data_IF_774723625650
#
_entry.id   IF_774723625650
#
_cell.length_a   1.000
_cell.length_b   1.000
_cell.length_c   1.000
_cell.angle_alpha   90.00
_cell.angle_beta   90.00
_cell.angle_gamma   90.00
#
_symmetry.space_group_name_H-M   'P 1'
#
loop_
_entity.id
_entity.type
_entity.pdbx_description
1 polymer ?
#
# COMPACT_ATOMS: atom_id res chain seq x y z
N UNK A 1 21.62 -3.36 -8.50
CA UNK A 1 22.58 -1.91 -7.81
C UNK A 1 21.10 -1.41 -7.14
N UNK A 2 21.48 -0.83 -5.86
CA UNK A 2 20.43 -0.66 -5.05
C UNK A 2 20.61 0.82 -5.32
N UNK A 3 19.56 1.79 -4.97
CA UNK A 3 19.89 3.38 -4.36
C UNK A 3 19.18 3.53 -3.78
N UNK A 4 19.06 4.66 -2.77
CA UNK A 4 18.19 5.43 -1.79
C UNK A 4 17.65 6.40 -2.86
N UNK A 5 16.28 6.82 -2.35
CA UNK A 5 15.70 7.63 -3.18
C UNK A 5 14.91 8.56 -1.66
N UNK A 6 14.73 10.02 -2.45
CA UNK A 6 14.06 11.05 -2.00
C UNK A 6 12.81 11.41 -2.97
N UNK A 7 12.01 11.19 -2.50
CA UNK A 7 10.50 11.97 -3.08
C UNK A 7 9.80 13.32 -2.49
N UNK A 8 9.70 14.16 -3.49
CA UNK A 8 8.96 15.36 -3.10
C UNK A 8 7.92 15.62 -4.17
N UNK A 9 6.39 15.60 -3.95
CA UNK A 9 5.51 15.65 -4.96
C UNK A 9 4.53 17.04 -4.76
N UNK A 10 3.85 17.75 -5.82
CA UNK A 10 3.14 18.67 -5.69
C UNK A 10 2.14 18.21 -6.54
N UNK A 11 0.62 18.24 -5.34
CA UNK A 11 -0.64 17.48 -5.74
C UNK A 11 -1.18 18.43 -5.49
N UNK A 12 -2.74 18.51 -6.36
CA UNK A 12 -3.85 19.05 -5.75
C UNK A 12 -4.17 18.84 -4.09
N UNK A 13 -5.05 19.90 -3.62
CA UNK A 13 -4.75 19.68 -2.14
C UNK A 13 -5.78 18.32 -1.61
N UNK A 14 -6.45 17.94 -2.25
CA UNK A 14 -7.74 16.81 -2.07
C UNK A 14 -7.26 15.61 -2.63
N UNK A 15 -5.75 14.99 -3.02
CA UNK A 15 -5.29 13.74 -3.32
C UNK A 15 -4.25 13.62 -2.41
N UNK A 16 -3.99 12.39 -2.02
CA UNK A 16 -3.57 11.89 -1.81
C UNK A 16 -2.49 11.16 -2.60
N UNK A 17 -0.83 11.12 -1.79
CA UNK A 17 0.26 10.14 -2.18
C UNK A 17 0.89 9.46 -1.40
N UNK A 18 1.57 8.55 -2.17
CA UNK A 18 2.55 7.31 -1.59
C UNK A 18 3.19 6.68 -2.21
N UNK A 19 4.34 6.67 -1.44
CA UNK A 19 5.40 6.12 -2.49
C UNK A 19 6.44 5.25 -1.00
N UNK A 20 7.34 4.61 -1.92
CA UNK A 20 8.33 3.43 -0.55
C UNK A 20 8.56 4.16 0.97
N UNK A 21 8.96 5.37 0.62
CA UNK A 21 9.40 6.20 2.03
C UNK A 21 8.38 6.68 2.85
N UNK A 22 8.25 6.58 3.84
CA UNK A 22 7.09 7.58 4.22
C UNK A 22 6.73 8.96 4.32
N UNK A 23 5.88 9.70 4.77
CA UNK A 23 5.44 10.90 4.81
C UNK A 23 6.33 11.74 5.99
N UNK A 24 7.25 13.06 5.32
CA UNK A 24 8.16 13.35 6.61
C UNK A 24 7.01 15.02 7.03
N UNK A 25 6.71 15.31 5.44
CA UNK A 25 5.94 16.45 5.85
C UNK A 25 5.58 17.20 4.61
N UNK A 26 4.23 17.32 4.80
CA UNK A 26 2.84 18.14 4.01
C UNK A 26 2.56 19.51 4.26
N UNK A 27 2.73 20.49 3.15
CA UNK A 27 3.37 21.57 3.35
C UNK A 27 2.07 22.27 1.81
N UNK A 28 1.40 23.97 2.78
CA UNK A 28 0.91 24.38 1.42
C UNK A 28 2.04 25.19 0.92
N UNK A 29 1.38 25.04 -0.99
CA UNK A 29 2.61 25.71 -2.12
C UNK A 29 1.44 26.81 -2.48
N UNK A 30 2.82 28.01 -2.69
CA UNK A 30 2.69 28.78 -3.39
C UNK A 30 1.08 29.10 -4.62
N UNK A 31 0.53 27.67 -4.84
CA UNK A 31 0.08 27.84 -5.74
C UNK A 31 -1.46 27.51 -4.92
N UNK A 32 -2.63 27.90 -5.57
CA UNK A 32 -4.05 27.97 -4.84
C UNK A 32 -4.27 26.39 -4.63
N UNK A 33 -4.97 25.60 -4.26
CA UNK A 33 -5.32 24.25 -3.87
C UNK A 33 -4.79 23.13 -4.34
N UNK A 34 -3.39 23.33 -3.96
CA UNK A 34 -2.02 22.45 -4.08
C UNK A 34 -1.49 22.25 -2.61
N UNK A 35 -0.62 21.13 -2.73
CA UNK A 35 0.15 21.03 -1.82
C UNK A 35 0.81 20.20 -2.03
N UNK A 36 2.58 20.02 -1.46
CA UNK A 36 3.38 19.36 -0.98
C UNK A 36 3.68 18.26 -0.32
N UNK A 37 4.02 17.05 -0.73
CA UNK A 37 4.17 15.60 -0.19
C UNK A 37 5.51 15.87 -0.31
N UNK A 38 6.27 15.68 1.05
CA UNK A 38 7.84 15.45 1.09
C UNK A 38 7.60 13.95 1.62
N UNK A 39 8.52 13.41 1.25
CA UNK A 39 8.66 12.19 1.79
C UNK A 39 10.27 11.84 1.88
N UNK A 40 10.25 10.88 3.26
CA UNK A 40 11.90 10.12 4.23
C UNK A 40 12.20 9.05 2.77
N UNK A 41 13.84 9.53 2.89
CA UNK A 41 14.57 8.70 2.22
C UNK A 41 14.23 7.42 2.37
N UNK A 42 14.35 6.94 1.39
CA UNK A 42 14.24 4.88 1.41
C UNK A 42 15.39 4.32 1.95
N UNK A 43 15.54 3.13 2.62
CA UNK A 43 16.60 2.24 2.68
C UNK A 43 16.86 1.68 1.58
N UNK A 44 18.06 1.30 1.38
CA UNK A 44 18.49 0.73 -0.30
C UNK A 44 18.12 0.24 -0.29
N UNK A 45 17.12 0.41 -1.69
CA UNK A 45 16.77 -0.59 -2.61
C UNK A 45 17.02 -0.61 -4.27
N UNK A 46 16.53 -1.75 -4.99
CA UNK A 46 16.60 -1.86 -6.44
C UNK A 46 15.76 -1.44 -6.91
N UNK A 47 16.20 -0.58 -7.94
CA UNK A 47 15.70 1.01 -8.70
C UNK A 47 14.10 0.29 -9.38
N UNK A 48 14.25 -1.15 -9.72
CA UNK A 48 12.53 -1.37 -9.95
C UNK A 48 11.69 -1.34 -9.04
N UNK A 49 11.83 -1.38 -7.90
CA UNK A 49 11.15 -0.93 -6.50
C UNK A 49 10.35 0.02 -6.51
N UNK A 50 11.26 1.05 -6.77
CA UNK A 50 10.94 2.25 -6.84
C UNK A 50 9.20 2.70 -7.40
N UNK A 51 8.49 3.23 -6.71
CA UNK A 51 7.22 3.51 -6.81
C UNK A 51 6.77 5.05 -6.36
N UNK A 52 5.96 5.46 -7.02
CA UNK A 52 4.83 6.38 -6.57
C UNK A 52 3.53 6.40 -7.19
N UNK A 53 2.10 6.84 -6.00
CA UNK A 53 1.28 6.77 -6.32
C UNK A 53 0.66 8.26 -6.43
N UNK A 54 -0.01 9.20 -6.93
CA UNK A 54 -0.94 9.74 -6.71
C UNK A 54 -2.24 10.25 -7.07
N UNK A 55 -3.36 10.80 -6.76
CA UNK A 55 -4.60 10.64 -6.73
C UNK A 55 -5.85 10.71 -5.73
N UNK A 56 -6.62 10.49 -5.90
CA UNK A 56 -8.35 10.95 -5.29
C UNK A 56 -8.06 9.56 -4.84
N UNK A 57 -7.36 9.01 -3.79
CA UNK A 57 -7.58 7.79 -3.11
C UNK A 57 -8.23 7.97 -1.49
N UNK A 58 -8.89 7.08 -0.98
CA UNK A 58 -8.87 6.81 0.27
C UNK A 58 -8.08 6.14 1.10
N UNK A 59 -7.87 6.38 2.33
CA UNK A 59 -7.43 5.65 3.36
C UNK A 59 -7.84 4.94 3.92
N UNK A 60 -7.38 3.81 4.10
CA UNK A 60 -8.19 2.77 5.62
C UNK A 60 -6.80 2.77 6.51
N UNK A 61 -7.00 2.79 7.59
CA UNK A 61 -5.33 2.54 8.47
C UNK A 61 -6.03 1.24 9.49
N UNK A 62 -4.62 0.47 9.46
CA UNK A 62 -5.41 -1.11 10.68
C UNK A 62 -3.54 -0.96 11.33
N UNK A 63 -4.21 -1.68 12.78
CA UNK A 63 -3.29 -1.81 13.53
C UNK A 63 -3.40 -2.91 14.62
N UNK A 64 -2.16 -4.05 14.62
CA UNK A 64 -2.41 -4.99 15.34
C UNK A 64 -0.68 -5.02 15.96
N UNK A 65 -0.74 -5.35 17.39
CA UNK A 65 0.41 -5.54 17.64
C UNK A 65 1.59 -4.30 17.91
N UNK A 66 1.21 -2.67 17.61
CA UNK A 66 2.34 -2.00 17.45
C UNK A 66 2.53 -1.44 16.26
N UNK A 67 2.45 -2.60 15.49
CA UNK A 67 2.32 -2.56 13.71
C UNK A 67 1.32 -1.58 12.99
N UNK A 68 1.69 -0.66 11.97
CA UNK A 68 0.34 -0.09 11.67
C UNK A 68 0.73 0.31 10.05
N UNK A 69 -0.59 -0.22 9.30
CA UNK A 69 -1.09 -0.65 7.74
C UNK A 69 -1.83 0.15 7.48
N UNK A 70 -1.87 0.72 5.69
CA UNK A 70 -2.31 2.05 5.47
C UNK A 70 -2.95 1.16 4.35
N UNK A 71 -4.27 1.21 4.02
CA UNK A 71 -4.69 1.00 2.42
C UNK A 71 -5.66 1.75 1.49
N UNK A 72 -4.81 2.12 0.53
CA UNK A 72 -4.96 3.27 -0.46
C UNK A 72 -5.95 3.06 -1.17
N UNK A 73 -7.13 3.23 -1.75
CA UNK A 73 -7.87 2.61 -2.94
C UNK A 73 -9.27 3.56 -3.10
N UNK A 74 -9.60 3.72 -4.48
CA UNK A 74 -10.50 4.49 -5.05
C UNK A 74 -11.86 3.29 -5.19
N UNK A 75 -11.91 2.70 -4.51
CA UNK A 75 -13.53 1.12 -4.55
C UNK A 75 -14.57 2.27 -3.36
N UNK A 76 -15.93 2.38 -4.10
CA UNK A 76 -16.67 3.36 -3.10
C UNK A 76 -18.02 2.18 -2.84
N UNK A 77 -18.29 0.91 -3.69
CA UNK A 77 -19.14 0.15 -2.66
C UNK A 77 -18.57 -0.34 -2.00
N UNK A 78 -19.57 0.23 -0.38
CA UNK A 78 -19.37 -0.12 0.81
C UNK A 78 -19.23 -1.78 1.17
N UNK A 79 -19.67 -2.59 0.29
CA UNK A 79 -19.78 -4.08 0.90
C UNK A 79 -18.30 -4.35 0.46
N UNK A 80 -17.67 -3.98 -0.60
CA UNK A 80 -16.23 -4.14 -0.80
C UNK A 80 -15.15 -3.54 0.26
N UNK A 81 -15.45 -2.22 0.27
CA UNK A 81 -14.56 -0.75 1.11
C UNK A 81 -14.40 -1.86 2.81
N UNK A 82 -15.92 -2.57 2.77
CA UNK A 82 -15.39 -3.40 4.68
C UNK A 82 -14.98 -4.62 3.82
N UNK A 83 -14.20 -4.83 3.26
CA UNK A 83 -13.46 -5.85 2.80
C UNK A 83 -11.55 -5.38 3.61
N UNK A 84 -11.39 -4.19 3.71
CA UNK A 84 -10.23 -3.75 3.73
C UNK A 84 -9.99 -4.17 5.58
N UNK A 85 -10.79 -4.41 6.02
CA UNK A 85 -10.42 -5.42 7.38
C UNK A 85 -9.95 -6.86 7.33
N UNK A 86 -10.38 -7.21 6.39
CA UNK A 86 -10.35 -8.64 6.08
C UNK A 86 -8.94 -8.56 5.44
N UNK A 87 -8.75 -7.70 4.33
CA UNK A 87 -7.28 -7.21 3.31
C UNK A 87 -6.33 -6.86 4.64
N UNK A 88 -6.11 -6.41 5.58
CA UNK A 88 -5.90 -5.58 6.32
C UNK A 88 -5.26 -6.94 7.22
N UNK A 89 -6.29 -8.02 7.63
CA UNK A 89 -5.94 -8.95 9.05
C UNK A 89 -5.43 -9.84 8.04
N UNK A 90 -5.43 -10.59 6.66
CA UNK A 90 -4.49 -11.29 6.09
C UNK A 90 -2.79 -10.79 6.11
N UNK A 91 -2.66 -9.51 5.54
CA UNK A 91 -1.38 -9.05 5.56
C UNK A 91 -0.66 -9.06 6.74
N UNK A 92 -1.28 -8.87 7.89
CA UNK A 92 -0.55 -9.38 9.34
C UNK A 92 -0.60 -10.38 9.57
N UNK A 93 -1.50 -11.48 9.08
CA UNK A 93 -1.25 -12.59 9.08
C UNK A 93 -0.07 -13.28 8.28
N UNK A 94 -0.24 -13.07 7.12
CA UNK A 94 1.03 -12.80 6.08
C UNK A 94 2.41 -12.46 6.72
N UNK A 95 2.44 -10.89 7.79
CA UNK A 95 3.74 -10.50 7.86
C UNK A 95 4.64 -11.59 9.17
N UNK A 96 3.66 -12.09 10.02
CA UNK A 96 3.66 -12.47 11.24
C UNK A 96 4.50 -13.64 10.43
N UNK A 97 3.71 -14.62 9.83
CA UNK A 97 3.96 -16.36 9.29
C UNK A 97 5.01 -15.89 8.83
N UNK A 98 5.79 -14.69 7.53
CA UNK A 98 7.37 -14.62 7.30
C UNK A 98 8.08 -14.58 8.45
N UNK A 99 8.53 -13.77 9.34
CA UNK A 99 8.83 -13.19 10.27
C UNK A 99 9.58 -14.62 10.65
N UNK A 100 7.99 -15.08 11.28
CA UNK A 100 8.50 -16.41 11.84
C UNK A 100 9.10 -17.26 11.30
N UNK A 101 9.05 -17.46 9.86
CA UNK A 101 9.65 -18.87 9.16
C UNK A 101 10.84 -18.25 8.83
N UNK A 102 11.44 -16.76 8.50
CA UNK A 102 12.90 -16.59 8.18
C UNK A 102 13.48 -15.92 9.32
N UNK A 103 13.14 -15.96 10.58
CA UNK A 103 13.50 -15.50 11.89
C UNK A 103 14.01 -14.08 11.59
N UNK A 104 13.52 -13.00 10.63
CA UNK A 104 13.85 -11.91 9.86
C UNK A 104 12.62 -11.05 10.34
N UNK A 105 12.38 -9.60 11.30
CA UNK A 105 11.76 -9.11 10.87
C UNK A 105 11.50 -7.92 9.92
N UNK A 106 10.21 -7.71 9.77
CA UNK A 106 10.25 -6.82 8.38
C UNK A 106 10.95 -5.37 8.60
N UNK A 107 11.96 -5.36 7.74
CA UNK A 107 12.69 -4.43 8.00
C UNK A 107 13.01 -2.79 6.99
N UNK A 108 11.59 -2.34 6.93
CA UNK A 108 10.98 -1.41 6.79
C UNK A 108 10.12 -0.58 7.13
N UNK A 109 10.15 0.51 7.41
CA UNK A 109 9.60 1.75 8.38
C UNK A 109 7.81 1.50 7.88
N UNK A 110 7.27 1.26 7.11
CA UNK A 110 5.66 1.15 6.50
C UNK A 110 5.74 -0.08 5.74
N UNK A 111 4.18 -0.44 5.99
CA UNK A 111 3.58 -1.65 4.80
C UNK A 111 2.51 -0.49 4.33
N UNK A 112 2.67 -0.04 3.32
CA UNK A 112 0.97 0.54 2.48
C UNK A 112 0.61 -0.51 1.21
N UNK A 113 -0.64 -0.81 1.28
CA UNK A 113 -1.01 -1.26 0.45
C UNK A 113 -1.87 -0.06 -0.95
N UNK A 114 -1.47 -0.10 -1.98
CA UNK A 114 -2.37 0.80 -2.79
C UNK A 114 -3.41 -0.45 -3.88
N UNK A 115 -4.31 -0.03 -4.03
CA UNK A 115 -5.30 -0.96 -4.63
C UNK A 115 -5.77 -0.05 -5.49
N UNK A 116 -5.12 -0.23 -6.94
CA UNK A 116 -5.57 0.77 -8.04
C UNK A 116 -6.48 -0.21 -8.90
N UNK A 117 -7.31 0.31 -9.40
CA UNK A 117 -8.45 -0.37 -11.03
C UNK A 117 -7.77 0.09 -12.07
N UNK A 118 -7.67 -1.02 -12.46
CA UNK A 118 -7.31 -1.66 -13.74
C UNK A 118 -5.76 -1.70 -14.10
N UNK A 119 -4.67 -2.14 -12.80
CA UNK A 119 -3.70 -2.39 -12.61
C UNK A 119 -3.05 -3.84 -13.15
N UNK A 120 -2.37 -3.80 -14.30
CA UNK A 120 -2.21 -4.68 -15.36
C UNK A 120 -1.56 -6.43 -14.39
N UNK A 121 -0.59 -5.93 -13.30
CA UNK A 121 -0.22 -7.44 -12.53
C UNK A 121 -1.38 -7.47 -11.59
N UNK A 122 -1.21 -8.57 -11.18
CA UNK A 122 -2.11 -9.12 -9.77
C UNK A 122 -1.75 -8.38 -8.42
N UNK A 123 -0.19 -8.29 -8.19
CA UNK A 123 0.01 -7.80 -7.22
C UNK A 123 2.03 -7.18 -7.69
N UNK A 124 3.09 -6.15 -7.30
CA UNK A 124 3.99 -5.91 -7.14
C UNK A 124 4.81 -5.19 -6.00
N UNK A 125 5.95 -5.99 -6.24
CA UNK A 125 6.47 -5.78 -4.31
C UNK A 125 7.20 -4.73 -3.87
N UNK A 126 6.93 -3.60 -5.01
CA UNK A 126 7.03 -2.49 -3.75
C UNK A 126 7.13 -1.85 -2.81
N UNK A 127 8.59 -2.41 -2.46
CA UNK A 127 8.81 -2.10 -0.73
C UNK A 127 7.96 -0.86 -0.23
N UNK A 128 7.50 -0.94 1.08
CA UNK A 128 6.82 -0.11 2.04
C UNK A 128 5.38 0.65 1.16
N UNK A 129 4.91 0.27 -0.28
CA UNK A 129 4.13 0.68 -1.10
C UNK A 129 3.74 -0.29 -1.98
N UNK A 130 3.55 -1.46 -1.72
CA UNK A 130 2.83 -2.38 -2.29
C UNK A 130 1.81 -2.27 -3.63
N UNK A 131 1.61 -2.77 -4.34
CA UNK A 131 0.60 -2.73 -5.77
C UNK A 131 -0.04 -3.59 -5.99
N UNK A 132 -1.33 -3.59 -6.12
CA UNK A 132 -2.30 -4.39 -6.11
C UNK A 132 -3.20 -4.28 -7.06
N UNK A 133 -4.29 -4.98 -8.14
CA UNK A 133 -5.36 -4.97 -8.76
C UNK A 133 -6.30 -4.83 -7.54
N UNK A 134 -7.43 -3.92 -8.04
CA UNK A 134 -8.88 -3.73 -7.13
C UNK A 134 -9.38 -5.63 -7.64
N UNK A 135 -9.53 -5.90 -8.71
CA UNK A 135 -9.96 -7.01 -9.04
C UNK A 135 -9.72 -8.50 -8.39
N UNK A 136 -8.55 -8.14 -7.45
CA UNK A 136 -7.93 -9.50 -6.85
C UNK A 136 -8.09 -9.41 -5.50
N UNK A 137 -8.06 -7.87 -4.88
CA UNK A 137 -8.43 -7.41 -3.72
C UNK A 137 -9.50 -7.72 -3.10
N UNK A 138 -10.76 -7.23 -3.79
CA UNK A 138 -12.18 -6.59 -3.97
C UNK A 138 -13.09 -7.91 -4.61
N UNK A 139 -13.15 -8.93 -3.59
CA UNK A 139 -13.64 -9.93 -3.95
C UNK A 139 -15.20 -9.83 -3.76
N UNK A 140 -16.16 -10.66 -4.81
CA UNK A 140 -17.81 -9.86 -4.90
C UNK A 140 -18.47 -10.90 -3.34
N UNK A 141 -19.92 -10.42 -3.48
CA UNK A 141 -20.23 -10.52 -2.39
C UNK A 141 -20.21 -12.13 -1.71
N UNK A 142 -20.44 -13.24 -2.61
CA UNK A 142 -20.40 -14.44 -2.17
C UNK A 142 -18.76 -15.54 -3.06
N UNK A 143 -17.60 -15.04 -2.55
CA UNK A 143 -16.35 -15.42 -2.82
C UNK A 143 -16.39 -16.90 -2.65
N UNK A 144 -16.26 -17.85 -4.04
CA UNK A 144 -15.07 -18.87 -3.33
C UNK A 144 -14.31 -19.43 -2.78
N UNK A 145 -14.24 -20.38 -2.19
CA UNK A 145 -13.38 -20.68 -1.54
C UNK A 145 -11.30 -20.28 -2.61
N UNK A 146 -11.50 -20.97 -3.24
CA UNK A 146 -10.59 -20.69 -4.54
C UNK A 146 -10.25 -19.34 -4.62
N UNK A 147 -10.98 -18.43 -4.60
CA UNK A 147 -11.26 -16.48 -4.84
C UNK A 147 -10.68 -16.43 -3.56
N UNK A 148 -10.87 -16.56 -2.26
CA UNK A 148 -10.45 -16.33 -0.98
C UNK A 148 -8.56 -16.75 -0.73
N UNK A 149 -8.47 -17.98 -1.23
CA UNK A 149 -7.39 -18.61 -1.22
C UNK A 149 -6.16 -17.72 -2.19
N UNK A 150 -6.56 -17.43 -3.41
CA UNK A 150 -6.41 -16.83 -4.79
C UNK A 150 -5.74 -14.98 -4.01
N UNK A 151 -6.61 -14.65 -3.44
CA UNK A 151 -5.90 -12.80 -2.92
C UNK A 151 -5.03 -13.64 -1.09
N UNK A 152 -5.07 -14.36 -0.58
CA UNK A 152 -4.34 -14.66 0.26
C UNK A 152 -3.04 -15.10 0.07
N UNK A 153 -3.13 -15.46 -1.00
CA UNK A 153 -1.89 -16.15 -1.82
C UNK A 153 -1.49 -15.38 -2.72
N UNK A 154 -1.95 -14.39 -3.00
CA UNK A 154 -1.38 -12.54 -3.84
C UNK A 154 -0.74 -12.30 -2.39
N UNK A 155 -1.54 -11.89 -1.28
CA UNK A 155 -0.94 -10.87 -0.24
C UNK A 155 0.54 -11.65 0.14
N UNK A 156 0.26 -13.01 0.44
CA UNK A 156 1.88 -13.55 0.83
C UNK A 156 3.06 -13.68 0.07
N UNK A 157 2.47 -13.80 -1.39
CA UNK A 157 3.55 -13.57 -2.22
C UNK A 157 4.31 -12.37 -2.05
N UNK A 158 3.68 -10.77 -2.21
CA UNK A 158 3.78 -9.47 -2.46
C UNK A 158 4.69 -8.93 -1.22
#
# INVERSE_FOLDING_TARGET
MKSLFTLSLEVPSSWQAVTNGAVEQVDSTSVARRKRISFRETEPLSTYLFSFVAGKLTRETYSRDGRNISIYHRETDPKKVAQCSDIASEVFDALEWQEEYTQIPYPFAKYDLIILPGFQFGGMEHTGATLYTDGRMFLNENPTLNERLARSSLIAHE
#
